data_IF_499425961951
#
_entry.id   IF_499425961951
#
_cell.length_a   1.000
_cell.length_b   1.000
_cell.length_c   1.000
_cell.angle_alpha   90.00
_cell.angle_beta   90.00
_cell.angle_gamma   90.00
#
_symmetry.space_group_name_H-M   'P 1'
#
loop_
_entity.id
_entity.type
_entity.pdbx_description
1 polymer ?
#
# COMPACT_ATOMS: atom_id res chain seq x y z
N UNK A 1 -5.31 27.19 25.33
CA UNK A 1 -4.85 27.50 24.15
C UNK A 1 -3.40 26.72 24.08
N UNK A 2 -2.52 26.66 25.13
CA UNK A 2 -1.35 26.38 25.32
C UNK A 2 -1.02 24.94 24.93
N UNK A 3 -2.17 23.89 25.41
CA UNK A 3 -2.37 22.89 25.12
C UNK A 3 -2.61 21.99 23.31
N UNK A 4 -3.62 22.87 23.09
CA UNK A 4 -3.87 22.55 21.12
C UNK A 4 -2.37 22.90 20.37
N UNK A 5 -1.96 23.84 20.83
CA UNK A 5 -0.52 24.92 20.06
C UNK A 5 0.35 23.41 20.21
N UNK A 6 0.97 22.89 21.60
CA UNK A 6 1.34 21.96 21.89
C UNK A 6 1.18 20.65 20.54
N UNK A 7 -0.39 20.31 20.86
CA UNK A 7 -0.37 19.01 20.33
C UNK A 7 -0.71 18.99 18.88
N UNK A 8 -1.07 19.89 18.16
CA UNK A 8 -0.82 20.27 16.55
C UNK A 8 0.70 20.50 16.35
N UNK A 9 1.75 21.04 16.92
CA UNK A 9 2.72 21.33 16.67
C UNK A 9 3.48 19.59 16.41
N UNK A 10 2.99 18.83 17.58
CA UNK A 10 3.91 17.31 17.63
C UNK A 10 3.06 16.89 15.93
N UNK A 11 1.92 17.21 15.63
CA UNK A 11 1.25 16.48 14.58
C UNK A 11 2.32 16.95 13.03
N UNK A 12 2.36 18.45 13.21
CA UNK A 12 2.98 18.90 12.08
C UNK A 12 4.62 19.10 12.07
N UNK A 13 5.27 18.85 12.78
CA UNK A 13 6.45 18.96 12.65
C UNK A 13 6.57 17.19 12.85
N UNK A 14 6.00 16.60 12.58
CA UNK A 14 6.21 14.49 12.00
C UNK A 14 6.93 14.87 10.92
N UNK A 15 7.82 14.70 10.51
CA UNK A 15 8.84 15.01 9.31
C UNK A 15 8.35 13.29 8.82
N UNK A 16 8.32 12.24 9.08
CA UNK A 16 8.13 10.84 9.36
C UNK A 16 6.80 10.58 8.56
N UNK A 17 6.08 11.30 8.70
CA UNK A 17 4.45 11.50 8.07
C UNK A 17 4.71 11.96 6.29
N UNK A 18 5.77 12.37 6.24
CA UNK A 18 5.79 13.12 4.88
C UNK A 18 6.27 11.37 4.04
N UNK A 19 7.03 10.95 4.50
CA UNK A 19 7.59 9.60 3.93
C UNK A 19 6.68 8.33 4.18
N UNK A 20 5.39 8.20 5.14
CA UNK A 20 4.94 7.12 5.29
C UNK A 20 4.10 6.25 4.03
N UNK A 21 4.00 4.84 4.59
CA UNK A 21 3.70 4.27 3.56
C UNK A 21 2.41 4.14 2.85
N UNK A 22 2.22 4.00 1.56
CA UNK A 22 0.92 3.66 0.81
C UNK A 22 -0.60 3.15 1.42
N UNK A 23 0.08 2.53 1.97
CA UNK A 23 -1.53 1.87 2.90
C UNK A 23 -2.23 2.33 4.26
N UNK A 24 -0.90 3.82 4.42
CA UNK A 24 -1.43 5.04 5.46
C UNK A 24 -2.03 5.94 4.98
N UNK A 25 -1.20 6.70 3.75
CA UNK A 25 -1.94 7.27 2.72
C UNK A 25 -3.51 6.81 2.55
N UNK A 26 -3.70 5.99 2.27
CA UNK A 26 -4.99 5.36 1.50
C UNK A 26 -5.39 5.10 3.28
N UNK A 27 -4.91 4.83 4.25
CA UNK A 27 -6.03 4.56 5.69
C UNK A 27 -6.61 6.51 5.87
N UNK A 28 -5.53 7.12 5.59
CA UNK A 28 -6.15 8.78 5.83
C UNK A 28 -6.98 9.18 5.27
N UNK A 29 -6.70 8.73 3.75
CA UNK A 29 -7.97 9.16 2.34
C UNK A 29 -9.34 8.37 2.99
N UNK A 30 -9.02 6.91 3.14
CA UNK A 30 -10.46 6.77 3.81
C UNK A 30 -10.91 7.02 5.22
N UNK A 31 -10.09 7.97 6.03
CA UNK A 31 -10.72 8.53 7.01
C UNK A 31 -11.11 9.81 6.67
N UNK A 32 -10.33 10.42 6.09
CA UNK A 32 -11.25 11.88 5.43
C UNK A 32 -12.28 11.68 4.86
N UNK A 33 -12.69 10.63 4.10
CA UNK A 33 -14.13 10.81 3.51
C UNK A 33 -14.93 10.04 4.06
N UNK A 34 -14.76 9.17 5.56
CA UNK A 34 -16.13 8.78 6.83
C UNK A 34 -15.74 10.18 7.44
N UNK A 35 -15.30 11.18 7.49
CA UNK A 35 -15.79 12.27 7.84
C UNK A 35 -16.35 13.44 7.25
N UNK A 36 -16.54 13.13 5.92
CA UNK A 36 -17.40 14.25 5.24
C UNK A 36 -18.94 13.34 4.98
N UNK A 37 -19.33 13.61 5.47
CA UNK A 37 -20.84 12.73 5.65
C UNK A 37 -21.93 14.11 5.52
N UNK A 38 -23.08 13.75 4.91
CA UNK A 38 -24.09 14.48 4.77
C UNK A 38 -25.12 14.78 5.83
N UNK A 39 -25.59 15.44 5.88
CA UNK A 39 -27.02 16.19 6.93
C UNK A 39 -27.80 14.77 7.90
N UNK A 40 -28.02 13.61 7.37
CA UNK A 40 -28.33 12.53 8.05
C UNK A 40 -27.26 11.13 8.12
N UNK A 41 -25.43 12.23 8.26
CA UNK A 41 -24.46 11.21 9.01
C UNK A 41 -23.57 10.28 7.58
N UNK A 42 -24.23 10.24 6.84
CA UNK A 42 -23.85 9.05 5.65
C UNK A 42 -22.61 9.71 4.84
N UNK A 43 -21.60 8.95 4.44
CA UNK A 43 -20.88 9.14 3.50
C UNK A 43 -21.44 9.29 2.48
N UNK A 44 -21.86 10.57 1.41
CA UNK A 44 -22.21 10.24 0.15
C UNK A 44 -21.44 9.58 -0.55
N UNK A 45 -22.02 8.60 -1.79
CA UNK A 45 -21.68 7.87 -2.44
C UNK A 45 -20.81 8.93 -3.71
N UNK A 46 -21.21 10.36 -3.93
CA UNK A 46 -20.83 11.39 -5.21
C UNK A 46 -19.33 11.71 -4.58
N UNK A 47 -19.16 11.59 -3.16
CA UNK A 47 -17.85 11.94 -3.00
C UNK A 47 -17.07 11.18 -2.88
N UNK A 48 -17.48 9.57 -2.93
CA UNK A 48 -16.40 9.00 -3.16
C UNK A 48 -16.56 9.12 -4.88
N UNK A 49 -17.23 8.38 -5.42
CA UNK A 49 -16.86 8.62 -6.92
C UNK A 49 -15.92 9.58 -7.65
N UNK A 50 -16.42 11.08 -6.66
CA UNK A 50 -15.41 12.04 -7.49
C UNK A 50 -13.94 11.63 -6.76
N UNK A 51 -13.69 11.14 -5.41
CA UNK A 51 -11.98 11.10 -5.12
C UNK A 51 -11.13 10.12 -6.55
N UNK A 52 -12.24 9.24 -7.07
CA UNK A 52 -11.83 7.97 -7.81
C UNK A 52 -11.84 8.68 -9.25
N UNK A 53 -12.19 9.83 -9.60
CA UNK A 53 -12.69 10.28 -10.80
C UNK A 53 -11.83 11.08 -11.68
N UNK A 54 -10.45 11.47 -10.64
CA UNK A 54 -8.94 11.26 -11.64
C UNK A 54 -8.44 10.93 -12.37
N UNK A 55 -9.17 9.40 -12.81
CA UNK A 55 -8.36 8.06 -13.48
C UNK A 55 -9.12 7.69 -14.09
N UNK A 56 -10.70 7.36 -13.84
CA UNK A 56 -11.78 6.18 -14.18
C UNK A 56 -13.13 7.13 -14.54
N UNK A 57 -13.52 6.19 -15.24
CA UNK A 57 -15.61 6.71 -14.79
C UNK A 57 -15.49 6.61 -13.98
N UNK A 58 -16.73 7.86 -13.86
CA UNK A 58 -17.94 7.13 -12.17
C UNK A 58 -18.56 6.06 -12.42
N UNK A 59 -19.22 5.92 -13.52
CA UNK A 59 -19.86 4.62 -13.54
C UNK A 59 -18.76 3.09 -13.33
N UNK A 60 -17.36 2.90 -13.19
CA UNK A 60 -16.63 1.88 -12.79
C UNK A 60 -16.72 2.13 -11.23
N UNK A 61 -16.95 3.52 -10.60
CA UNK A 61 -17.16 3.20 -9.24
C UNK A 61 -18.42 2.66 -8.39
N UNK A 62 -19.36 3.76 -9.15
CA UNK A 62 -20.78 2.75 -8.76
C UNK A 62 -20.95 1.40 -9.02
N UNK A 63 -20.30 0.52 -10.00
CA UNK A 63 -20.55 -0.84 -9.78
C UNK A 63 -19.26 -1.27 -9.09
N UNK A 64 -18.28 -0.77 -9.29
CA UNK A 64 -17.27 -1.53 -8.03
C UNK A 64 -17.99 -1.35 -6.45
N UNK A 65 -18.84 -0.04 -5.80
CA UNK A 65 -19.29 -0.38 -4.30
C UNK A 65 -20.49 -1.38 -4.97
N UNK A 66 -21.08 -1.30 -5.86
CA UNK A 66 -22.45 -2.30 -6.05
C UNK A 66 -21.88 -3.67 -5.69
N UNK A 67 -20.74 -4.34 -6.10
CA UNK A 67 -20.27 -5.56 -6.49
C UNK A 67 -19.30 -5.66 -4.66
N UNK A 68 -19.04 -4.83 -4.52
CA UNK A 68 -19.05 -4.77 -2.72
C UNK A 68 -19.98 -4.79 -1.38
N UNK A 69 -20.82 -4.61 -2.18
CA UNK A 69 -22.49 -5.05 -1.39
C UNK A 69 -22.68 -3.13 -0.70
N UNK A 70 -21.87 -2.50 -1.24
CA UNK A 70 -22.07 -1.17 -0.52
C UNK A 70 -23.19 -0.04 -1.39
N UNK A 71 -23.81 0.45 -1.08
CA UNK A 71 -25.00 1.65 -1.84
C UNK A 71 -24.38 2.43 -2.74
N UNK A 72 -24.63 2.18 -3.93
CA UNK A 72 -23.98 2.54 -5.22
C UNK A 72 -24.74 3.51 -6.03
N UNK A 73 -25.91 3.52 -5.90
CA UNK A 73 -26.89 4.92 -6.61
C UNK A 73 -25.71 6.31 -6.02
N UNK A 74 -25.54 7.61 -7.23
CA UNK A 74 -25.08 8.92 -6.77
C UNK A 74 -25.71 9.46 -5.70
N UNK A 75 -26.98 9.09 -5.43
CA UNK A 75 -27.58 10.18 -4.77
C UNK A 75 -27.45 9.04 -3.23
N UNK A 76 -26.99 7.95 -3.11
CA UNK A 76 -27.10 7.09 -2.13
C UNK A 76 -25.79 7.49 -0.73
N UNK A 77 -26.27 7.39 0.06
CA UNK A 77 -25.19 7.58 1.69
C UNK A 77 -24.74 5.93 1.91
N UNK A 78 -23.69 6.06 2.11
CA UNK A 78 -23.45 4.71 3.08
C UNK A 78 -23.01 5.37 4.50
N UNK A 79 -23.63 4.22 5.48
CA UNK A 79 -23.25 4.27 6.85
C UNK A 79 -21.68 4.25 7.25
N UNK A 80 -21.19 5.20 8.25
CA UNK A 80 -19.97 4.76 8.28
C UNK A 80 -19.17 3.80 9.15
N UNK A 81 -20.20 3.23 9.68
CA UNK A 81 -19.73 1.49 10.07
C UNK A 81 -19.66 0.57 8.85
N UNK A 82 -20.88 0.80 7.94
CA UNK A 82 -20.63 -0.37 6.84
C UNK A 82 -19.53 0.56 5.65
N UNK A 83 -18.79 1.05 6.17
CA UNK A 83 -17.51 1.76 4.60
C UNK A 83 -15.87 1.57 5.76
N UNK A 84 -15.91 0.16 6.10
CA UNK A 84 -14.83 -0.19 6.99
C UNK A 84 -13.27 0.36 6.03
N UNK A 85 -12.11 -0.03 6.24
CA UNK A 85 -10.92 0.23 5.63
C UNK A 85 -11.31 -0.96 4.73
N UNK A 86 -11.14 -2.23 5.37
CA UNK A 86 -11.16 -3.40 4.21
C UNK A 86 -11.62 -2.86 3.05
N UNK A 87 -13.42 -2.44 3.07
CA UNK A 87 -13.92 -2.29 1.40
C UNK A 87 -13.57 -0.82 0.58
N UNK A 88 -12.99 -0.15 1.46
CA UNK A 88 -12.19 0.90 1.03
C UNK A 88 -10.97 0.74 0.40
N UNK A 89 -10.23 -0.37 0.52
CA UNK A 89 -8.74 -0.87 0.11
C UNK A 89 -9.42 -2.16 -0.98
N UNK A 90 -10.05 -2.37 -0.69
CA UNK A 90 -10.68 -3.65 -1.92
C UNK A 90 -11.19 -2.50 -3.14
N UNK A 91 -12.18 -1.49 -2.75
CA UNK A 91 -12.69 -0.73 -3.83
C UNK A 91 -11.67 0.39 -4.75
N UNK A 92 -10.51 0.67 -4.15
CA UNK A 92 -9.19 0.95 -4.42
C UNK A 92 -8.28 0.49 -5.36
N UNK A 93 -8.34 -1.16 -4.81
CA UNK A 93 -7.59 -2.26 -6.01
C UNK A 93 -8.21 -2.44 -7.12
N UNK A 94 -9.59 -2.28 -6.95
CA UNK A 94 -10.36 -2.55 -8.51
C UNK A 94 -10.30 -1.47 -8.91
N UNK A 95 -10.33 -0.30 -8.27
CA UNK A 95 -10.63 0.56 -9.42
C UNK A 95 -9.23 1.40 -10.05
N UNK A 96 -8.17 0.95 -8.94
CA UNK A 96 -6.95 0.96 -9.97
C UNK A 96 -5.92 -0.14 -9.94
N UNK A 97 -6.23 -1.04 -10.96
CA UNK A 97 -5.19 -2.29 -10.37
C UNK A 97 -3.78 -1.78 -11.17
N UNK A 98 -2.92 -2.50 -10.09
CA UNK A 98 -1.35 -2.15 -10.14
C UNK A 98 -0.72 -3.09 -11.15
N UNK A 99 -1.31 -3.38 -12.61
CA UNK A 99 -0.63 -3.80 -13.97
C UNK A 99 1.20 -3.94 -13.75
N UNK A 100 1.69 -2.47 -12.94
CA UNK A 100 2.66 -2.71 -13.22
C UNK A 100 3.82 -3.79 -12.20
N UNK A 101 2.65 -3.90 -11.08
CA UNK A 101 3.60 -4.50 -10.37
C UNK A 101 3.30 -6.62 -10.80
N UNK A 102 2.24 -6.61 -11.65
CA UNK A 102 2.13 -7.86 -12.13
C UNK A 102 3.06 -7.91 -13.14
N UNK A 103 3.51 -6.92 -14.25
CA UNK A 103 4.36 -7.04 -15.11
C UNK A 103 5.81 -7.25 -14.47
N UNK A 104 6.03 -6.33 -13.31
CA UNK A 104 7.16 -6.73 -12.78
C UNK A 104 7.51 -8.08 -12.08
N UNK A 105 6.28 -9.11 -11.33
CA UNK A 105 6.31 -10.18 -10.95
C UNK A 105 6.74 -10.98 -11.88
N UNK A 106 5.75 -10.90 -13.35
CA UNK A 106 6.45 -11.51 -14.41
C UNK A 106 8.50 -11.59 -14.99
N UNK A 107 8.77 -9.97 -14.70
CA UNK A 107 9.54 -9.96 -14.73
C UNK A 107 10.90 -10.76 -14.08
N UNK A 108 10.51 -10.99 -12.69
CA UNK A 108 11.20 -11.73 -12.07
C UNK A 108 11.22 -13.45 -12.35
N UNK A 109 9.79 -13.92 -12.06
CA UNK A 109 9.56 -15.18 -12.43
C UNK A 109 9.74 -15.52 -13.68
N UNK A 110 10.14 -14.60 -14.72
CA UNK A 110 10.19 -14.68 -15.88
C UNK A 110 8.79 -15.14 -16.82
N UNK A 111 7.74 -15.27 -16.33
CA UNK A 111 6.39 -16.17 -16.11
C UNK A 111 6.63 -17.52 -16.19
N UNK A 112 7.52 -18.41 -15.40
CA UNK A 112 7.69 -19.68 -15.47
C UNK A 112 6.99 -19.98 -14.13
N UNK A 113 6.50 -19.61 -12.91
CA UNK A 113 6.34 -19.86 -11.82
C UNK A 113 5.22 -18.46 -11.25
N UNK A 114 4.57 -18.78 -10.28
CA UNK A 114 3.42 -18.64 -9.27
C UNK A 114 3.53 -17.74 -8.34
N UNK A 115 5.40 -18.18 -7.99
CA UNK A 115 5.77 -17.72 -6.47
C UNK A 115 7.17 -17.00 -6.91
N UNK A 116 8.12 -16.79 -5.98
CA UNK A 116 9.08 -15.95 -6.23
C UNK A 116 9.85 -16.63 -5.39
N UNK A 117 11.23 -17.41 -5.68
CA UNK A 117 12.17 -18.17 -4.76
C UNK A 117 13.15 -17.07 -4.04
N UNK A 118 13.46 -17.38 -3.00
CA UNK A 118 14.51 -16.79 -2.00
C UNK A 118 15.11 -16.36 -2.85
N UNK A 119 16.03 -16.86 -4.06
CA UNK A 119 17.50 -16.93 -5.19
C UNK A 119 16.93 -15.80 -5.80
N UNK A 120 16.12 -15.40 -6.20
CA UNK A 120 14.74 -14.77 -6.80
C UNK A 120 14.94 -13.22 -6.96
N UNK A 121 14.64 -13.24 -5.15
CA UNK A 121 14.36 -12.20 -4.58
C UNK A 121 15.45 -11.34 -4.57
N UNK A 122 16.82 -12.49 -3.64
CA UNK A 122 17.82 -11.74 -3.26
C UNK A 122 18.44 -11.06 -4.62
N UNK A 123 18.17 -11.55 -5.92
CA UNK A 123 18.83 -11.16 -6.95
C UNK A 123 18.09 -10.17 -7.25
N UNK A 124 16.51 -9.78 -7.54
CA UNK A 124 16.02 -8.71 -7.61
C UNK A 124 16.47 -7.86 -6.53
N UNK A 125 16.87 -8.04 -5.76
CA UNK A 125 17.04 -6.61 -4.27
C UNK A 125 18.32 -6.11 -4.69
N UNK A 126 19.43 -7.07 -5.11
CA UNK A 126 21.19 -6.75 -5.12
C UNK A 126 20.63 -5.97 -6.55
N UNK A 127 20.62 -6.40 -7.65
CA UNK A 127 20.46 -6.02 -8.75
C UNK A 127 19.37 -4.64 -9.57
N UNK A 128 18.24 -5.13 -8.77
CA UNK A 128 17.13 -4.11 -9.42
C UNK A 128 16.78 -3.36 -8.34
N UNK A 129 17.16 -3.01 -7.03
CA UNK A 129 16.60 -2.25 -6.14
C UNK A 129 17.97 -1.31 -5.78
N UNK A 130 18.41 -2.26 -5.61
CA UNK A 130 20.25 -1.34 -5.10
C UNK A 130 20.47 -0.51 -5.78
N UNK A 131 20.70 0.97 -5.43
CA UNK A 131 21.81 1.67 -6.19
C UNK A 131 22.65 1.36 -6.28
N UNK A 132 23.40 1.08 -7.54
CA UNK A 132 24.70 0.74 -8.06
C UNK A 132 25.91 1.66 -7.56
N UNK A 133 25.93 2.90 -7.19
CA UNK A 133 26.71 3.86 -6.72
C UNK A 133 26.94 3.59 -5.22
N UNK A 134 26.26 3.07 -4.38
CA UNK A 134 26.20 2.23 -3.40
C UNK A 134 27.64 1.80 -3.03
N UNK A 135 28.57 1.78 -2.25
CA UNK A 135 29.37 0.89 -1.56
C UNK A 135 29.05 -0.21 -0.76
N UNK A 136 29.67 -1.36 -1.40
CA UNK A 136 29.36 -2.49 -0.92
C UNK A 136 29.65 -2.88 0.93
N UNK A 137 30.75 -2.57 1.42
CA UNK A 137 31.23 -2.63 2.37
C UNK A 137 30.62 -1.69 3.60
N UNK A 138 30.02 -0.25 2.74
CA UNK A 138 29.21 0.13 3.81
C UNK A 138 27.77 -0.13 3.94
N UNK A 139 27.18 -0.53 2.76
CA UNK A 139 26.23 -1.11 2.18
C UNK A 139 26.15 -2.54 1.88
N UNK A 140 25.98 -3.70 2.80
CA UNK A 140 25.82 -5.00 2.22
C UNK A 140 24.91 -5.24 1.61
N UNK A 141 25.52 -6.09 0.27
CA UNK A 141 23.92 -7.29 -0.60
C UNK A 141 23.39 -7.90 0.29
N UNK A 142 22.32 -8.08 0.28
CA UNK A 142 21.22 -9.17 0.56
C UNK A 142 21.70 -10.30 0.55
N UNK A 143 21.62 -11.29 1.89
CA UNK A 143 21.71 -12.37 1.85
C UNK A 143 19.84 -13.06 2.18
N UNK A 144 20.41 -14.62 2.31
CA UNK A 144 19.52 -15.20 2.56
C UNK A 144 18.70 -15.19 3.74
N UNK A 145 19.36 -15.07 4.67
CA UNK A 145 18.89 -14.02 6.22
C UNK A 145 17.83 -13.45 5.98
N UNK A 146 18.32 -12.10 5.44
CA UNK A 146 18.13 -10.72 5.22
C UNK A 146 17.02 -11.06 4.28
N UNK A 147 16.83 -11.50 2.72
CA UNK A 147 15.60 -11.80 2.21
C UNK A 147 14.34 -12.41 3.24
N UNK A 148 14.65 -13.67 3.60
CA UNK A 148 13.42 -14.28 4.42
C UNK A 148 13.00 -13.69 5.71
N UNK A 149 13.87 -12.35 6.18
CA UNK A 149 13.39 -11.44 7.52
C UNK A 149 12.20 -10.65 6.85
N UNK A 150 12.40 -10.42 5.29
CA UNK A 150 11.57 -9.52 4.48
C UNK A 150 10.03 -10.25 4.36
N UNK A 151 10.61 -11.58 4.23
CA UNK A 151 9.61 -12.43 3.86
C UNK A 151 8.67 -12.58 5.33
N UNK A 152 9.27 -13.34 6.37
CA UNK A 152 8.31 -13.18 7.37
C UNK A 152 7.82 -11.89 7.68
N UNK A 153 8.25 -11.08 7.65
CA UNK A 153 7.10 -9.58 8.29
C UNK A 153 6.20 -9.15 7.24
N UNK A 154 6.31 -9.47 6.02
CA UNK A 154 5.42 -8.96 4.55
C UNK A 154 4.87 -9.86 4.17
N UNK A 155 4.96 -11.29 3.95
CA UNK A 155 3.93 -11.85 3.69
C UNK A 155 2.97 -12.83 4.69
N UNK A 156 1.58 -12.19 4.44
CA UNK A 156 0.58 -12.95 4.69
C UNK A 156 -0.06 -14.01 4.64
N UNK A 157 0.32 -14.81 4.28
CA UNK A 157 0.46 -16.09 3.82
C UNK A 157 1.47 -16.89 5.11
N UNK A 158 0.84 -18.00 6.29
CA UNK A 158 1.60 -18.57 7.37
C UNK A 158 2.41 -19.99 6.14
N UNK A 159 1.33 -20.23 5.63
CA UNK A 159 1.38 -21.40 4.70
C UNK A 159 2.88 -21.26 3.43
N UNK A 160 2.87 -20.24 2.98
CA UNK A 160 3.85 -19.40 2.06
C UNK A 160 5.19 -19.21 2.69
N UNK A 161 5.21 -18.62 4.15
CA UNK A 161 6.39 -18.29 4.81
C UNK A 161 7.23 -19.35 5.37
N UNK A 162 6.31 -20.62 5.42
CA UNK A 162 6.69 -21.93 6.21
C UNK A 162 7.90 -22.57 4.90
N UNK A 163 7.37 -22.43 3.32
CA UNK A 163 7.70 -22.58 2.36
C UNK A 163 9.34 -21.91 1.73
N UNK A 164 9.04 -20.64 2.38
CA UNK A 164 10.35 -19.58 1.88
C UNK A 164 9.67 -19.12 0.64
N UNK A 165 8.62 -19.37 -0.43
CA UNK A 165 8.43 -18.53 -0.94
C UNK A 165 7.16 -17.84 -0.70
N UNK A 166 6.99 -16.63 -1.95
CA UNK A 166 6.04 -15.71 -2.05
C UNK A 166 5.65 -15.38 -2.83
N UNK A 167 4.12 -14.69 -2.79
CA UNK A 167 3.25 -14.71 -4.22
C UNK A 167 3.10 -12.76 -4.82
N UNK A 168 2.32 -12.44 -5.57
CA UNK A 168 2.35 -11.29 -5.91
C UNK A 168 1.83 -10.24 -5.05
N UNK A 169 0.98 -10.75 -4.31
CA UNK A 169 0.52 -9.93 -3.24
C UNK A 169 1.41 -9.45 -2.32
N UNK A 170 2.52 -9.99 -1.76
CA UNK A 170 3.72 -9.58 -1.33
C UNK A 170 4.49 -8.44 -1.55
N UNK A 171 4.46 -8.51 -3.04
CA UNK A 171 5.27 -7.04 -4.01
C UNK A 171 3.83 -6.01 -3.93
N UNK A 172 2.59 -6.17 -3.63
CA UNK A 172 1.54 -5.17 -3.27
C UNK A 172 1.81 -4.59 -1.90
N UNK A 173 2.09 -5.59 -1.00
CA UNK A 173 2.22 -4.88 0.47
C UNK A 173 3.98 -4.27 0.31
N UNK A 174 4.85 -4.75 -0.28
CA UNK A 174 6.03 -4.25 -0.32
C UNK A 174 5.96 -2.77 -0.96
N UNK A 175 5.82 -2.41 -2.04
CA UNK A 175 5.10 -1.34 -2.75
C UNK A 175 4.15 -0.55 -2.34
N UNK A 176 3.42 -1.19 -1.24
CA UNK A 176 2.26 -0.47 -0.72
C UNK A 176 2.89 0.23 0.39
N UNK A 177 3.90 -0.40 1.23
CA UNK A 177 4.75 -0.01 1.84
C UNK A 177 6.25 0.97 2.02
N UNK A 178 5.84 1.50 1.03
CA UNK A 178 7.25 2.81 0.45
C UNK A 178 8.19 2.07 1.24
N UNK A 179 9.04 0.46 1.45
CA UNK A 179 9.79 0.11 2.67
C UNK A 179 10.93 0.24 2.08
N UNK A 180 11.28 -0.44 0.44
CA UNK A 180 12.87 -0.36 0.00
C UNK A 180 13.18 0.48 -0.43
N UNK A 181 12.48 1.26 -0.75
CA UNK A 181 13.10 2.97 -0.92
C UNK A 181 13.50 3.95 0.14
N UNK A 182 12.74 3.94 0.96
CA UNK A 182 12.90 4.90 2.70
C UNK A 182 13.15 3.99 3.42
N UNK A 183 13.48 2.78 4.11
CA UNK A 183 14.10 2.22 4.94
C UNK A 183 15.61 1.46 4.21
N UNK A 184 15.82 1.63 3.49
CA UNK A 184 17.24 1.31 2.49
C UNK A 184 18.28 2.78 3.02
N UNK A 185 17.41 4.00 2.38
CA UNK A 185 17.62 5.37 2.69
C UNK A 185 18.20 5.75 4.29
N UNK A 186 17.22 4.99 4.63
CA UNK A 186 17.04 5.86 6.69
C UNK A 186 17.91 5.16 7.54
N UNK A 187 18.17 3.57 6.87
CA UNK A 187 19.33 2.83 7.94
C UNK A 187 20.46 3.36 7.29
N UNK A 188 20.95 4.15 6.08
CA UNK A 188 22.44 4.39 5.63
C UNK A 188 22.50 5.87 6.64
N UNK A 189 21.36 6.81 6.26
CA UNK A 189 21.15 7.99 6.58
C UNK A 189 21.23 8.39 8.69
N UNK A 190 22.03 6.76 9.26
CA UNK A 190 22.40 7.02 10.73
C UNK A 190 23.13 8.18 11.32
N UNK A 191 22.37 9.17 11.08
CA UNK A 191 23.03 10.11 12.20
C UNK A 191 21.94 11.18 12.30
#
# INVERSE_FOLDING_TARGET
MKIWKEGLRKITHNNKMNNCCVRTNLMKHWMRLKMLVDVAGNVPVKVIARTFASGKTEKLVYQSLADLGLPSGKNDGIEPAEFTFEKFYELYHKICPRNDIEELFQSITQGKADTISVDQFINFLNEKQRDPRLNEILYPLYDEKRALEIINDYEPSEELRGESEFRIIFLNYIFSSNLVLIRVSLKISGA
#
